data_IF_832752280311
#
_entry.id   IF_832752280311
#
_cell.length_a   1.000
_cell.length_b   1.000
_cell.length_c   1.000
_cell.angle_alpha   90.00
_cell.angle_beta   90.00
_cell.angle_gamma   90.00
#
_symmetry.space_group_name_H-M   'P 1'
#
loop_
_entity.id
_entity.type
_entity.pdbx_description
1 polymer ?
#
# COMPACT_ATOMS: atom_id res chain seq x y z
N UNK A 1 -17.45 -24.57 -10.86
CA UNK A 1 -18.47 -23.66 -10.05
C UNK A 1 -18.89 -22.45 -11.37
N UNK A 2 -20.04 -22.33 -10.75
CA UNK A 2 -20.41 -21.33 -11.65
C UNK A 2 -20.15 -19.87 -11.55
N UNK A 3 -19.24 -19.25 -11.78
CA UNK A 3 -19.40 -18.08 -11.72
C UNK A 3 -19.98 -17.03 -12.81
N UNK A 4 -21.11 -17.27 -11.78
CA UNK A 4 -22.12 -15.87 -12.56
C UNK A 4 -21.39 -14.44 -11.75
N UNK A 5 -20.79 -13.54 -13.14
CA UNK A 5 -20.89 -12.21 -12.55
C UNK A 5 -22.61 -11.78 -12.58
N UNK A 6 -22.62 -11.23 -10.61
CA UNK A 6 -24.07 -10.92 -10.68
C UNK A 6 -23.51 -9.01 -11.02
N UNK A 7 -24.22 -8.37 -11.74
CA UNK A 7 -23.86 -6.72 -12.05
C UNK A 7 -25.47 -6.30 -11.04
N UNK A 8 -24.77 -5.30 -10.09
CA UNK A 8 -25.47 -4.70 -9.40
C UNK A 8 -25.03 -2.95 -8.93
N UNK A 9 -26.48 -2.45 -9.86
CA UNK A 9 -26.09 -1.42 -9.93
C UNK A 9 -26.82 -0.50 -8.49
N UNK A 10 -25.79 0.16 -8.63
CA UNK A 10 -25.36 1.89 -7.01
C UNK A 10 -25.79 2.85 -7.78
N UNK A 11 -27.02 3.36 -7.41
CA UNK A 11 -27.59 4.58 -7.25
C UNK A 11 -26.68 5.66 -6.51
N UNK A 12 -25.73 6.55 -7.16
CA UNK A 12 -25.27 7.20 -5.93
C UNK A 12 -25.48 8.55 -5.36
N UNK A 13 -26.94 9.00 -6.63
CA UNK A 13 -27.47 10.04 -6.40
C UNK A 13 -26.82 11.23 -6.81
N UNK A 14 -27.18 12.43 -7.09
CA UNK A 14 -26.56 13.47 -7.91
C UNK A 14 -25.37 13.93 -7.06
N UNK A 15 -24.64 13.20 -6.25
CA UNK A 15 -23.86 13.90 -5.27
C UNK A 15 -22.27 13.62 -6.51
N UNK A 16 -21.78 14.55 -6.10
CA UNK A 16 -20.48 14.96 -7.08
C UNK A 16 -19.30 14.46 -6.10
N UNK A 17 -19.06 13.02 -6.65
CA UNK A 17 -17.97 12.62 -6.50
C UNK A 17 -17.06 13.19 -6.47
N UNK A 18 -16.39 14.37 -5.56
CA UNK A 18 -14.75 14.90 -5.30
C UNK A 18 -13.88 13.84 -5.31
N UNK A 19 -12.98 13.59 -5.49
CA UNK A 19 -11.43 13.07 -5.53
C UNK A 19 -11.14 12.61 -4.44
N UNK A 20 -11.62 13.18 -3.40
CA UNK A 20 -10.98 13.02 -2.03
C UNK A 20 -12.40 12.24 -0.80
N UNK A 21 -13.15 11.69 -1.89
CA UNK A 21 -13.91 10.82 -0.81
C UNK A 21 -13.89 9.28 -0.69
N UNK A 22 -12.87 9.17 -0.32
CA UNK A 22 -12.33 7.63 0.14
C UNK A 22 -13.59 7.17 1.08
N UNK A 23 -14.23 7.94 1.79
CA UNK A 23 -15.42 7.86 3.00
C UNK A 23 -16.73 7.46 2.21
N UNK A 24 -16.65 7.19 0.85
CA UNK A 24 -18.32 6.96 -0.72
C UNK A 24 -18.20 5.05 0.49
N UNK A 25 -17.32 4.65 -0.37
CA UNK A 25 -16.68 3.19 0.00
C UNK A 25 -17.05 2.31 1.36
N UNK A 26 -16.82 2.77 2.26
CA UNK A 26 -17.13 2.94 3.77
C UNK A 26 -18.96 3.18 4.18
N UNK A 27 -19.92 4.54 3.42
CA UNK A 27 -20.84 4.79 3.42
C UNK A 27 -21.75 3.65 2.93
N UNK A 28 -21.34 3.02 1.63
CA UNK A 28 -22.24 2.31 0.69
C UNK A 28 -21.72 1.05 1.22
N UNK A 29 -20.95 0.61 2.78
CA UNK A 29 -20.82 -0.51 2.80
C UNK A 29 -19.91 -1.62 2.23
N UNK A 30 -18.95 -0.98 1.16
CA UNK A 30 -18.02 -1.56 0.61
C UNK A 30 -16.35 -1.42 0.99
N UNK A 31 -16.34 -2.96 2.21
CA UNK A 31 -15.02 -3.20 2.31
C UNK A 31 -13.84 -2.99 1.07
N UNK A 32 -12.62 -2.53 1.16
CA UNK A 32 -11.99 -2.74 -0.30
C UNK A 32 -11.29 -3.97 0.52
N UNK A 33 -11.28 -4.94 -0.42
CA UNK A 33 -11.01 -5.99 -0.36
C UNK A 33 -9.08 -6.30 -0.31
N UNK A 34 -8.43 -6.07 0.84
CA UNK A 34 -7.09 -5.84 0.80
C UNK A 34 -6.49 -7.34 1.14
N UNK A 35 -5.22 -7.91 0.04
CA UNK A 35 -4.60 -9.13 0.39
C UNK A 35 -4.06 -9.15 1.64
N UNK A 36 -4.34 -10.43 2.36
CA UNK A 36 -3.55 -10.29 3.41
C UNK A 36 -1.83 -10.74 2.86
N UNK A 37 -0.84 -9.95 3.09
CA UNK A 37 0.55 -9.94 3.03
C UNK A 37 1.35 -10.78 3.67
N UNK A 38 1.64 -11.90 3.87
CA UNK A 38 2.52 -12.62 4.80
C UNK A 38 3.54 -11.86 5.44
N UNK A 39 4.18 -12.07 6.56
CA UNK A 39 5.21 -11.09 7.08
C UNK A 39 6.51 -11.90 6.70
N UNK A 40 6.83 -11.43 5.35
CA UNK A 40 7.92 -11.73 5.15
C UNK A 40 8.73 -10.56 4.20
N UNK A 41 10.00 -10.47 4.31
CA UNK A 41 11.13 -9.43 3.98
C UNK A 41 11.22 -9.73 2.28
N UNK A 42 10.45 -8.73 1.48
CA UNK A 42 10.81 -8.78 -0.18
C UNK A 42 12.50 -7.88 -0.12
N UNK A 43 12.61 -6.97 0.19
CA UNK A 43 13.68 -6.31 0.00
C UNK A 43 13.85 -5.40 1.12
N UNK A 44 15.25 -5.05 1.56
CA UNK A 44 15.80 -4.40 2.42
C UNK A 44 16.85 -3.26 1.86
N UNK A 45 16.39 -2.07 2.48
CA UNK A 45 17.56 -0.59 1.95
C UNK A 45 18.54 -0.77 3.40
N UNK A 46 19.99 -0.68 1.85
CA UNK A 46 21.48 -1.42 2.72
C UNK A 46 21.87 -0.31 4.00
N UNK A 47 20.83 1.07 4.08
CA UNK A 47 21.30 2.01 5.07
C UNK A 47 20.17 1.48 6.07
N UNK A 48 19.22 0.85 6.25
CA UNK A 48 18.15 0.81 6.81
C UNK A 48 18.02 0.52 8.32
N UNK A 49 17.41 0.48 9.08
CA UNK A 49 17.20 -0.38 10.66
C UNK A 49 17.46 -2.02 10.30
N UNK A 50 16.48 -2.18 9.33
CA UNK A 50 16.38 -3.48 9.08
C UNK A 50 17.76 -3.99 8.77
N UNK A 51 18.88 -3.10 7.45
CA UNK A 51 20.18 -4.12 7.03
C UNK A 51 20.63 -3.92 8.40
N UNK A 52 20.81 -2.96 9.57
CA UNK A 52 21.78 -2.92 10.75
C UNK A 52 21.48 -4.18 11.51
N UNK A 53 20.18 -4.42 12.06
CA UNK A 53 19.69 -5.53 12.25
C UNK A 53 19.62 -6.93 11.92
N UNK A 54 20.46 -7.17 10.37
CA UNK A 54 21.07 -8.20 10.11
C UNK A 54 19.77 -9.03 9.27
N UNK A 55 18.40 -8.04 8.89
CA UNK A 55 17.22 -8.79 8.27
C UNK A 55 17.41 -9.15 6.87
N UNK A 56 17.34 -9.79 6.07
CA UNK A 56 17.46 -10.34 4.42
C UNK A 56 16.35 -10.53 3.49
N UNK A 57 16.83 -10.32 2.80
CA UNK A 57 15.01 -10.84 2.16
C UNK A 57 14.83 -12.79 1.69
N UNK A 58 13.43 -12.86 2.59
CA UNK A 58 12.63 -14.49 2.47
C UNK A 58 13.14 -14.82 3.87
N UNK A 59 13.60 -13.12 4.78
CA UNK A 59 13.17 -13.60 6.16
C UNK A 59 12.10 -13.21 6.67
N UNK A 60 10.91 -14.48 6.77
CA UNK A 60 9.79 -14.56 7.57
C UNK A 60 9.27 -13.90 9.13
N UNK A 61 8.93 -13.18 9.61
CA UNK A 61 8.63 -12.82 11.08
C UNK A 61 7.89 -13.37 11.85
N UNK A 62 8.09 -14.00 12.85
CA UNK A 62 7.42 -15.04 13.46
C UNK A 62 6.99 -14.56 14.96
N UNK A 63 7.35 -13.65 15.38
CA UNK A 63 7.44 -12.95 16.84
C UNK A 63 8.08 -11.67 16.99
N UNK A 64 7.11 -10.51 17.65
CA UNK A 64 8.01 -9.66 17.94
C UNK A 64 7.84 -8.91 19.35
N UNK A 65 8.50 -8.73 20.42
CA UNK A 65 8.22 -8.42 21.71
C UNK A 65 7.59 -9.54 22.46
N UNK A 66 7.46 -10.54 21.87
CA UNK A 66 7.16 -12.09 22.34
C UNK A 66 5.62 -12.21 21.79
N UNK A 67 5.15 -10.93 20.64
CA UNK A 67 3.84 -11.27 20.47
C UNK A 67 3.90 -12.60 18.69
N UNK A 68 3.05 -12.58 18.37
CA UNK A 68 2.79 -13.56 17.18
C UNK A 68 2.26 -12.36 16.33
N UNK A 69 3.42 -12.23 14.51
CA UNK A 69 3.03 -11.39 14.36
C UNK A 69 2.47 -12.64 12.89
N UNK A 70 1.02 -12.26 12.40
CA UNK A 70 0.54 -12.99 11.64
C UNK A 70 0.58 -12.51 10.18
N UNK A 71 0.69 -11.53 9.91
CA UNK A 71 0.31 -10.56 8.79
C UNK A 71 1.64 -9.13 8.43
N UNK A 72 1.83 -8.94 7.15
CA UNK A 72 2.41 -7.67 7.49
C UNK A 72 2.20 -6.78 7.77
N UNK A 73 0.86 -5.82 8.03
CA UNK A 73 0.18 -5.14 8.24
C UNK A 73 -0.05 -5.40 9.81
N UNK A 74 0.24 -6.42 10.53
CA UNK A 74 0.66 -6.79 11.92
C UNK A 74 2.19 -5.95 12.32
N UNK A 75 2.91 -6.60 11.54
CA UNK A 75 4.88 -6.07 11.57
C UNK A 75 4.55 -4.33 11.19
N UNK A 76 3.74 -4.16 10.15
CA UNK A 76 3.87 -2.54 10.20
C UNK A 76 4.03 -1.73 11.04
N UNK A 77 2.54 -1.91 11.78
CA UNK A 77 1.60 -1.23 13.32
C UNK A 77 2.76 -1.37 14.46
N UNK A 78 3.23 -3.10 14.25
CA UNK A 78 4.38 -2.92 15.70
C UNK A 78 5.57 -1.81 15.49
N UNK A 79 6.38 -2.31 14.45
CA UNK A 79 7.68 -1.07 13.74
C UNK A 79 7.12 0.34 14.17
N UNK A 80 5.71 0.84 13.33
CA UNK A 80 5.71 2.35 13.43
C UNK A 80 5.14 2.54 15.17
N UNK A 81 4.71 1.92 15.82
CA UNK A 81 4.50 2.54 17.07
C UNK A 81 5.88 2.67 18.10
N UNK A 82 6.83 2.14 17.72
CA UNK A 82 8.11 1.78 18.59
C UNK A 82 9.28 2.59 18.07
N UNK A 83 9.17 3.66 17.47
CA UNK A 83 10.23 4.69 16.48
C UNK A 83 11.38 4.67 17.99
N UNK A 84 12.56 4.03 17.81
CA UNK A 84 13.65 4.47 18.18
C UNK A 84 13.51 3.51 19.51
N UNK A 85 13.32 2.21 19.60
CA UNK A 85 13.05 1.81 20.61
C UNK A 85 13.36 0.20 20.15
N UNK A 86 14.20 -0.51 21.23
CA UNK A 86 14.30 -1.86 20.71
C UNK A 86 12.95 -2.58 20.64
N UNK A 87 12.96 -3.67 19.45
CA UNK A 87 12.10 -4.95 19.61
C UNK A 87 12.90 -5.91 19.46
N UNK A 88 12.82 -7.32 19.94
CA UNK A 88 13.43 -8.31 20.07
C UNK A 88 12.07 -8.72 18.97
N UNK A 89 13.15 -9.08 17.76
CA UNK A 89 12.13 -9.98 16.90
C UNK A 89 13.20 -11.91 16.49
N UNK A 90 11.76 -12.37 16.58
CA UNK A 90 11.84 -14.07 15.93
C UNK A 90 11.28 -13.96 14.39
N UNK A 91 12.73 -14.26 13.88
CA UNK A 91 12.50 -14.51 12.49
C UNK A 91 12.73 -16.06 11.91
N UNK A 92 12.11 -16.61 10.87
CA UNK A 92 12.25 -17.76 10.38
C UNK A 92 13.25 -17.72 9.11
N UNK A 93 14.25 -18.59 9.28
CA UNK A 93 15.12 -18.05 8.23
C UNK A 93 15.61 -19.48 7.53
N UNK A 94 15.63 -19.88 5.99
CA UNK A 94 16.27 -21.56 5.82
C UNK A 94 15.35 -23.11 6.86
N UNK A 95 14.56 -22.36 7.32
CA UNK A 95 13.61 -23.33 7.97
C UNK A 95 14.23 -23.53 9.52
N UNK A 96 14.90 -22.27 9.76
CA UNK A 96 15.84 -22.14 11.37
C UNK A 96 14.84 -21.12 12.05
N UNK A 97 14.95 -20.50 13.60
CA UNK A 97 14.19 -19.55 14.01
C UNK A 97 16.11 -19.28 14.29
N UNK A 98 15.63 -17.65 14.45
CA UNK A 98 16.84 -16.81 14.86
C UNK A 98 15.83 -16.00 15.49
N UNK A 99 16.84 -15.16 16.65
CA UNK A 99 16.24 -13.79 17.45
C UNK A 99 17.29 -12.91 16.84
N UNK A 100 16.94 -11.74 17.02
CA UNK A 100 17.41 -10.40 16.04
C UNK A 100 16.70 -8.90 17.16
N UNK A 101 18.05 -8.44 17.37
CA UNK A 101 17.90 -7.07 17.89
C UNK A 101 16.95 -5.94 16.95
N UNK A 102 16.30 -4.71 16.54
CA UNK A 102 15.81 -4.38 15.78
C UNK A 102 15.73 -2.93 16.70
N UNK A 103 16.10 -1.98 16.20
CA UNK A 103 15.76 -0.01 16.82
C UNK A 103 15.38 0.05 15.28
N UNK A 104 14.21 0.67 14.89
CA UNK A 104 13.52 1.04 14.15
C UNK A 104 13.68 2.90 14.20
N UNK A 105 14.45 3.22 13.08
CA UNK A 105 14.52 4.30 12.96
C UNK A 105 13.21 5.63 13.01
N UNK A 106 13.07 6.21 13.60
CA UNK A 106 12.15 7.64 13.80
C UNK A 106 12.13 8.51 13.06
N UNK A 107 10.60 8.52 11.81
CA UNK A 107 10.45 9.27 11.02
C UNK A 107 9.26 9.98 11.63
N UNK A 108 8.54 11.45 10.98
CA UNK A 108 7.45 11.99 11.30
C UNK A 108 6.42 11.62 9.63
N UNK A 109 5.42 11.02 10.00
CA UNK A 109 4.41 10.97 8.71
C UNK A 109 4.12 12.00 8.56
N UNK A 110 2.53 12.53 7.54
CA UNK A 110 2.13 13.50 6.82
C UNK A 110 1.34 14.15 7.98
N UNK A 111 1.09 13.26 9.21
CA UNK A 111 0.16 14.63 10.24
C UNK A 111 1.13 14.98 11.72
N UNK A 112 2.36 14.89 11.27
CA UNK A 112 3.52 15.18 12.08
C UNK A 112 3.63 14.49 13.17
N UNK A 113 3.07 12.87 13.34
CA UNK A 113 3.29 12.04 14.17
C UNK A 113 4.93 11.51 14.04
N UNK A 114 4.90 10.91 14.86
CA UNK A 114 6.73 10.23 14.99
C UNK A 114 6.54 8.54 15.26
N UNK A 115 6.59 7.98 14.06
CA UNK A 115 6.50 7.15 13.69
C UNK A 115 8.33 6.03 13.51
N UNK A 116 8.07 5.17 13.71
CA UNK A 116 9.25 3.70 13.48
C UNK A 116 9.04 4.04 11.82
N UNK A 117 10.66 2.83 11.60
CA UNK A 117 10.77 3.13 9.76
C UNK A 117 11.81 1.93 10.07
N UNK A 118 11.71 1.05 9.26
CA UNK A 118 13.14 -0.15 9.35
C UNK A 118 13.59 -0.06 8.12
N UNK A 119 13.14 0.78 6.96
CA UNK A 119 13.98 0.21 5.38
C UNK A 119 13.74 -0.99 4.56
N UNK A 120 12.40 -1.41 5.24
CA UNK A 120 12.72 -3.06 4.75
C UNK A 120 10.74 -3.12 3.48
N UNK A 121 10.35 -3.60 2.76
CA UNK A 121 9.41 -3.99 2.00
C UNK A 121 8.72 -5.64 2.11
N UNK A 122 7.60 -5.35 2.12
CA UNK A 122 7.27 -7.40 2.02
C UNK A 122 7.49 -7.63 0.87
N UNK A 123 7.55 -8.82 0.48
CA UNK A 123 7.27 -10.00 -0.74
C UNK A 123 6.19 -10.01 -0.96
N UNK A 124 5.66 -9.80 -2.12
CA UNK A 124 4.73 -9.57 -2.92
C UNK A 124 4.59 -11.04 -3.83
N UNK A 125 4.04 -11.99 -3.76
CA UNK A 125 3.81 -13.02 -4.43
C UNK A 125 3.42 -12.45 -5.61
N UNK A 126 4.10 -13.29 -6.92
CA UNK A 126 4.04 -12.86 -8.30
C UNK A 126 2.37 -13.11 -8.52
N UNK A 127 1.64 -14.09 -8.37
CA UNK A 127 -0.10 -14.04 -8.38
C UNK A 127 -0.26 -12.83 -7.70
N UNK A 128 -0.52 -12.54 -7.16
CA UNK A 128 -0.69 -11.49 -6.12
C UNK A 128 -1.03 -10.20 -6.45
N UNK A 129 0.47 -10.06 -7.19
CA UNK A 129 0.68 -8.53 -8.26
C UNK A 129 -0.36 -8.60 -9.68
N UNK A 130 -0.26 -10.36 -10.32
CA UNK A 130 -0.73 -10.54 -11.85
C UNK A 130 -1.91 -9.77 -11.23
N UNK A 131 -3.13 -10.66 -10.22
CA UNK A 131 -4.61 -10.48 -9.93
C UNK A 131 -5.20 -8.72 -9.82
N UNK A 132 -3.57 -7.76 -9.09
CA UNK A 132 -3.97 -6.14 -8.90
C UNK A 132 -3.98 -5.17 -10.38
N UNK A 133 -2.67 -6.11 -11.03
CA UNK A 133 -3.27 -5.50 -13.04
C UNK A 133 -3.82 -5.50 -13.28
N UNK A 134 -4.52 -5.00 -13.29
CA UNK A 134 -6.18 -4.29 -14.30
C UNK A 134 -5.47 -4.05 -15.77
N UNK A 135 -5.08 -5.16 -16.50
CA UNK A 135 -4.68 -4.81 -17.91
C UNK A 135 -6.01 -4.45 -19.07
N UNK A 136 -6.02 -2.87 -18.69
CA UNK A 136 -7.09 -2.56 -19.86
C UNK A 136 -6.54 -2.56 -21.24
N UNK A 137 -7.06 -3.28 -22.23
CA UNK A 137 -6.82 -3.36 -23.09
C UNK A 137 -7.75 -2.55 -24.20
N UNK A 138 -7.35 -1.64 -24.56
CA UNK A 138 -7.34 -0.71 -25.65
C UNK A 138 -8.06 -1.20 -27.12
N UNK A 139 -8.75 -1.20 -28.05
CA UNK A 139 -8.58 -1.43 -29.21
C UNK A 139 -7.81 -0.57 -29.97
N UNK A 140 -7.45 -0.12 -31.05
CA UNK A 140 -6.71 0.93 -31.54
C UNK A 140 -7.52 2.24 -31.81
N UNK A 141 -8.94 2.02 -32.06
CA UNK A 141 -9.61 3.06 -32.18
C UNK A 141 -10.28 3.64 -30.83
N UNK A 142 -10.12 2.58 -29.61
CA UNK A 142 -10.54 2.92 -28.44
C UNK A 142 -9.31 3.86 -27.34
N UNK A 143 -8.16 3.30 -27.72
CA UNK A 143 -7.21 4.14 -27.90
C UNK A 143 -6.83 5.67 -28.13
N UNK A 144 -7.13 5.59 -28.93
CA UNK A 144 -7.16 7.14 -29.70
C UNK A 144 -8.64 7.67 -29.11
N UNK A 145 -9.53 7.78 -29.26
CA UNK A 145 -10.46 8.32 -27.78
C UNK A 145 -10.07 8.51 -27.11
N UNK A 146 -9.82 7.71 -26.13
CA UNK A 146 -8.98 7.69 -24.93
C UNK A 146 -7.73 8.72 -24.55
N UNK A 147 -7.23 8.75 -25.74
CA UNK A 147 -6.09 9.61 -25.84
C UNK A 147 -6.55 11.18 -26.19
N UNK A 148 -7.13 10.75 -27.25
CA UNK A 148 -7.87 12.52 -27.08
C UNK A 148 -8.04 13.02 -26.41
N UNK A 149 -9.66 12.64 -25.52
CA UNK A 149 -10.59 12.74 -24.37
C UNK A 149 -9.23 13.27 -23.18
N UNK A 150 -8.30 12.05 -22.96
CA UNK A 150 -7.48 12.72 -21.53
C UNK A 150 -6.20 14.04 -21.85
N UNK A 151 -6.21 14.18 -23.03
CA UNK A 151 -5.22 15.58 -23.79
C UNK A 151 -6.21 16.93 -23.65
N UNK A 152 -7.75 16.68 -24.05
CA UNK A 152 -8.51 17.47 -24.11
C UNK A 152 -8.92 17.90 -22.40
N UNK A 153 -8.92 17.00 -21.08
CA UNK A 153 -9.54 17.00 -19.61
C UNK A 153 -7.85 17.75 -19.41
N UNK A 154 -6.78 17.40 -19.43
CA UNK A 154 -5.45 18.10 -19.55
C UNK A 154 -5.53 19.59 -19.60
N UNK A 155 -5.62 19.65 -20.79
CA UNK A 155 -5.85 21.05 -21.80
C UNK A 155 -6.78 22.17 -20.99
N UNK A 156 -7.83 21.63 -20.43
CA UNK A 156 -9.07 22.45 -19.93
C UNK A 156 -8.71 22.75 -18.58
N UNK A 157 -7.77 21.54 -17.55
CA UNK A 157 -7.68 21.96 -16.20
C UNK A 157 -6.62 23.06 -16.73
N UNK A 158 -5.42 22.73 -17.68
CA UNK A 158 -4.69 23.65 -17.25
C UNK A 158 -5.19 25.42 -18.06
N UNK A 159 -5.89 25.44 -18.63
CA UNK A 159 -6.69 26.41 -18.88
C UNK A 159 -7.67 27.43 -17.61
N UNK A 160 -8.04 26.34 -17.09
CA UNK A 160 -8.86 27.06 -15.34
C UNK A 160 -7.80 27.29 -14.92
N UNK A 161 -7.08 26.77 -14.25
CA UNK A 161 -5.81 27.08 -13.70
C UNK A 161 -4.96 28.53 -14.12
N UNK A 162 -4.87 28.63 -15.34
CA UNK A 162 -4.31 30.12 -15.88
C UNK A 162 -5.63 30.99 -15.42
N UNK A 163 -6.96 30.61 -15.69
CA UNK A 163 -7.91 31.67 -15.27
C UNK A 163 -8.07 32.30 -14.44
N UNK A 164 -7.95 31.14 -13.23
CA UNK A 164 -7.84 31.45 -11.67
C UNK A 164 -6.75 32.48 -11.23
N UNK A 165 -6.02 32.26 -11.73
CA UNK A 165 -4.46 33.26 -11.65
C UNK A 165 -4.30 34.70 -12.57
N UNK A 166 -5.61 34.58 -13.09
CA UNK A 166 -5.84 35.90 -13.96
C UNK A 166 -6.66 36.87 -13.20
N UNK A 167 -7.84 35.93 -12.59
CA UNK A 167 -8.66 36.76 -11.97
C UNK A 167 -8.98 36.97 -10.67
N UNK A 168 -7.75 36.20 -9.89
CA UNK A 168 -7.27 36.82 -8.50
C UNK A 168 -7.69 35.47 -7.70
#
# INVERSE_FOLDING_TARGET
ADDRARTRTLDLGDGQVGADDMMIFERVGLTSWQPVLPAVIGQVMPDGAAARAGLQPGDRIVLANSEPVADWKQWRGVIERHPGQLLNVRIERDGSEQALELIPDSRENRQGERIGFIGAVADVPPGLAEDLQVVVRYGPLDAMGAAIGKTWDMSLLTLRMLGRMLIG
#
